data_IF_352646918152
#
_entry.id   IF_352646918152
#
_cell.length_a   1.000
_cell.length_b   1.000
_cell.length_c   1.000
_cell.angle_alpha   90.00
_cell.angle_beta   90.00
_cell.angle_gamma   90.00
#
_symmetry.space_group_name_H-M   'P 1'
#
loop_
_entity.id
_entity.type
_entity.pdbx_description
1 polymer ?
#
# COMPACT_ATOMS: atom_id res chain seq x y z
N UNK A 1 -5.56 -37.27 -11.58
CA UNK A 1 -4.83 -37.84 -11.72
C UNK A 1 -4.45 -38.75 -10.62
N UNK A 2 -3.77 -39.85 -11.02
CA UNK A 2 -3.25 -41.10 -10.12
C UNK A 2 -3.05 -42.24 -10.54
N UNK A 3 -2.63 -43.24 -9.43
CA UNK A 3 -2.29 -44.41 -9.94
C UNK A 3 -3.56 -45.49 -10.07
N UNK A 4 -3.70 -46.16 -11.18
CA UNK A 4 -4.50 -47.96 -11.07
C UNK A 4 -3.59 -48.78 -10.90
N UNK A 5 -4.17 -50.05 -10.00
CA UNK A 5 -3.46 -51.25 -9.97
C UNK A 5 -3.83 -52.00 -10.64
N UNK A 6 -3.20 -52.92 -11.48
CA UNK A 6 -4.07 -53.98 -12.78
C UNK A 6 -3.20 -54.96 -12.94
N UNK A 7 -3.20 -56.23 -12.80
CA UNK A 7 -2.64 -57.68 -12.59
C UNK A 7 -1.49 -57.54 -11.75
N UNK A 8 -1.57 -56.46 -10.60
CA UNK A 8 -0.79 -56.69 -9.33
C UNK A 8 0.98 -55.71 -10.32
N UNK A 9 0.37 -54.67 -11.26
CA UNK A 9 1.14 -53.63 -11.87
C UNK A 9 0.67 -52.45 -11.49
N UNK A 10 1.54 -51.18 -10.99
CA UNK A 10 0.75 -49.93 -11.40
C UNK A 10 1.13 -49.37 -12.95
N UNK A 11 -0.08 -48.53 -12.83
CA UNK A 11 -0.14 -47.60 -13.92
C UNK A 11 -0.16 -45.94 -13.27
N UNK A 12 0.51 -45.55 -14.35
CA UNK A 12 -0.31 -43.97 -13.85
C UNK A 12 -1.25 -43.30 -14.81
N UNK A 13 -1.78 -42.58 -14.27
CA UNK A 13 -3.29 -42.00 -15.76
C UNK A 13 -3.55 -40.63 -15.34
N UNK A 14 -3.36 -39.64 -16.39
CA UNK A 14 -3.71 -38.43 -16.37
C UNK A 14 -4.93 -38.48 -16.70
N UNK A 15 -5.90 -37.69 -16.12
CA UNK A 15 -7.31 -37.47 -16.67
C UNK A 15 -7.30 -35.72 -17.07
N UNK A 16 -7.81 -35.92 -18.42
CA UNK A 16 -8.14 -34.83 -19.75
C UNK A 16 -9.38 -35.04 -19.48
N UNK A 17 -10.22 -33.40 -19.63
CA UNK A 17 -11.60 -33.25 -20.02
C UNK A 17 -11.29 -32.98 -21.52
N UNK A 18 -12.36 -33.17 -22.47
CA UNK A 18 -12.99 -33.04 -23.45
C UNK A 18 -13.96 -32.75 -23.70
N UNK A 19 -14.39 -31.34 -23.79
CA UNK A 19 -16.06 -30.96 -23.90
C UNK A 19 -16.23 -31.32 -22.20
N UNK A 20 -17.73 -32.04 -22.42
CA UNK A 20 -17.98 -32.37 -21.01
C UNK A 20 -17.70 -33.99 -20.58
N UNK A 21 -16.91 -34.64 -21.35
CA UNK A 21 -16.20 -35.90 -21.36
C UNK A 21 -14.89 -35.70 -20.34
N UNK A 22 -14.55 -36.36 -19.77
CA UNK A 22 -13.84 -36.94 -18.80
C UNK A 22 -13.05 -38.17 -19.40
N UNK A 23 -11.54 -38.21 -20.01
CA UNK A 23 -10.75 -39.44 -20.70
C UNK A 23 -10.14 -39.47 -19.53
N UNK A 24 -9.33 -40.48 -19.43
CA UNK A 24 -8.32 -40.80 -18.83
C UNK A 24 -7.16 -41.67 -19.57
N UNK A 25 -6.45 -40.93 -19.51
CA UNK A 25 -4.61 -41.03 -20.69
C UNK A 25 -3.68 -41.87 -19.17
N UNK A 26 -3.21 -43.11 -20.32
CA UNK A 26 -2.14 -43.92 -19.53
C UNK A 26 -0.60 -42.44 -19.97
N UNK A 27 -0.19 -42.72 -18.85
CA UNK A 27 1.27 -41.76 -18.90
C UNK A 27 2.37 -43.07 -18.75
N UNK A 28 2.33 -43.92 -17.81
CA UNK A 28 3.85 -44.84 -17.78
C UNK A 28 3.31 -45.71 -16.48
N UNK A 29 4.41 -46.68 -16.79
CA UNK A 29 4.32 -47.53 -15.32
C UNK A 29 5.77 -47.52 -14.80
N UNK A 30 6.78 -47.82 -13.67
CA UNK A 30 7.69 -47.82 -12.90
C UNK A 30 8.12 -46.26 -12.77
N UNK A 31 9.21 -46.25 -13.55
CA UNK A 31 10.30 -44.78 -13.19
C UNK A 31 9.59 -43.50 -14.25
N UNK A 32 8.80 -43.82 -15.43
CA UNK A 32 8.43 -42.80 -15.68
C UNK A 32 6.86 -42.68 -15.27
N UNK A 33 6.31 -43.59 -14.77
CA UNK A 33 4.94 -43.17 -13.78
C UNK A 33 5.18 -41.86 -12.33
N UNK A 34 6.56 -42.62 -12.25
CA UNK A 34 6.77 -41.72 -10.94
C UNK A 34 7.16 -39.91 -11.34
N UNK A 35 8.29 -40.74 -12.12
CA UNK A 35 8.46 -38.88 -12.63
C UNK A 35 7.17 -38.10 -13.64
N UNK A 36 6.13 -38.70 -14.07
CA UNK A 36 5.13 -37.83 -14.02
C UNK A 36 4.31 -37.58 -13.10
N UNK A 37 4.36 -38.69 -11.46
CA UNK A 37 3.65 -37.96 -10.55
C UNK A 37 4.16 -36.76 -9.75
N UNK A 38 6.25 -36.69 -10.08
CA UNK A 38 6.45 -35.80 -9.39
C UNK A 38 6.25 -34.21 -10.32
N UNK A 39 6.45 -34.65 -11.48
CA UNK A 39 5.96 -33.48 -12.09
C UNK A 39 4.39 -32.85 -11.83
N UNK A 40 3.47 -33.15 -11.49
CA UNK A 40 1.99 -33.35 -10.92
C UNK A 40 2.30 -32.42 -9.77
N UNK A 41 2.56 -32.66 -8.51
CA UNK A 41 3.25 -32.60 -7.41
C UNK A 41 4.02 -31.18 -7.50
N UNK A 42 5.15 -31.21 -8.26
CA UNK A 42 6.06 -29.98 -8.56
C UNK A 42 4.93 -28.70 -9.28
N UNK A 43 4.00 -29.22 -9.80
CA UNK A 43 3.65 -28.12 -10.56
C UNK A 43 1.71 -27.43 -9.31
N UNK A 44 1.50 -28.51 -8.41
CA UNK A 44 0.32 -28.35 -8.09
C UNK A 44 0.90 -27.07 -6.34
N UNK A 45 2.07 -27.86 -6.06
CA UNK A 45 2.83 -27.02 -5.39
C UNK A 45 3.05 -25.43 -5.79
N UNK A 46 3.92 -25.25 -6.86
CA UNK A 46 3.98 -23.87 -7.63
C UNK A 46 2.41 -23.85 -7.93
N UNK A 47 1.56 -23.69 -8.03
CA UNK A 47 -0.09 -23.11 -8.21
C UNK A 47 -0.06 -22.70 -6.54
N UNK A 48 0.52 -23.39 -5.45
CA UNK A 48 -0.46 -23.37 -4.36
C UNK A 48 0.84 -22.32 -3.75
N UNK A 49 1.96 -22.11 -4.37
CA UNK A 49 2.75 -20.49 -3.77
C UNK A 49 2.35 -19.67 -4.37
N UNK A 50 2.09 -19.50 -5.85
CA UNK A 50 1.48 -18.37 -6.33
C UNK A 50 0.25 -17.78 -6.07
N UNK A 51 -0.54 -18.83 -5.53
CA UNK A 51 -1.90 -18.88 -4.70
C UNK A 51 -1.78 -17.63 -3.11
N UNK A 52 -0.70 -18.32 -2.85
CA UNK A 52 -0.54 -17.48 -1.88
C UNK A 52 -0.01 -16.37 -1.97
N UNK A 53 1.45 -16.28 -2.43
CA UNK A 53 1.76 -15.09 -2.64
C UNK A 53 1.03 -14.04 -3.31
N UNK A 54 0.01 -14.19 -4.12
CA UNK A 54 -1.10 -13.39 -5.16
C UNK A 54 -1.79 -12.76 -3.46
N UNK A 55 -2.29 -13.98 -2.70
CA UNK A 55 -3.25 -13.43 -1.51
C UNK A 55 -2.43 -12.49 -0.92
N UNK A 56 -1.42 -12.80 -0.57
CA UNK A 56 -0.75 -12.08 0.60
C UNK A 56 -0.56 -10.33 -0.17
N UNK A 57 0.58 -10.55 -1.17
CA UNK A 57 0.44 -9.39 -2.20
C UNK A 57 -0.73 -8.48 -1.99
N UNK A 58 -1.97 -8.95 -2.65
CA UNK A 58 -3.17 -8.43 -2.40
C UNK A 58 -3.75 -7.81 -1.35
N UNK A 59 -3.39 -9.03 0.00
CA UNK A 59 -3.97 -7.80 1.30
C UNK A 59 -3.12 -7.09 1.61
N UNK A 60 -1.50 -6.62 1.37
CA UNK A 60 -0.64 -5.56 1.84
C UNK A 60 -1.05 -4.66 1.12
N UNK A 61 -1.33 -4.83 -0.01
CA UNK A 61 -1.77 -3.86 -0.84
C UNK A 61 -3.38 -3.05 -0.79
N UNK A 62 -4.14 -3.57 -0.38
CA UNK A 62 -5.69 -3.39 0.47
C UNK A 62 -5.16 -2.49 1.33
N UNK A 63 -4.40 -2.59 2.34
CA UNK A 63 -4.44 -2.22 3.79
C UNK A 63 -3.46 -0.60 3.31
N UNK A 64 -2.45 -0.93 2.22
CA UNK A 64 -1.68 0.81 1.71
C UNK A 64 -2.92 1.23 1.07
N UNK A 65 -3.81 0.83 0.46
CA UNK A 65 -4.65 1.19 -0.50
C UNK A 65 -6.04 1.97 0.71
N UNK A 66 -6.20 1.24 1.69
CA UNK A 66 -7.22 2.34 2.33
C UNK A 66 -6.28 3.52 3.67
N UNK A 67 -5.42 3.45 3.70
CA UNK A 67 -4.70 4.42 4.18
C UNK A 67 -4.49 5.67 2.83
N UNK A 68 -4.67 5.11 1.88
CA UNK A 68 -4.37 6.32 0.75
C UNK A 68 -5.71 6.86 0.59
N UNK A 69 -6.58 5.84 0.38
CA UNK A 69 -8.07 6.52 0.17
C UNK A 69 -8.67 7.19 1.45
N UNK A 70 -8.42 7.20 2.87
CA UNK A 70 -8.51 8.17 3.83
C UNK A 70 -7.72 9.31 3.89
N UNK A 71 -6.41 9.52 3.39
CA UNK A 71 -5.85 10.47 2.57
C UNK A 71 -6.54 11.05 1.58
N UNK A 72 -6.97 10.76 0.91
CA UNK A 72 -7.13 11.20 -0.36
C UNK A 72 -8.44 12.01 -0.04
N UNK A 73 -9.37 11.12 0.83
CA UNK A 73 -11.08 12.00 0.75
C UNK A 73 -10.52 13.01 2.20
N UNK A 74 -9.57 13.14 2.70
CA UNK A 74 -9.36 14.19 4.03
C UNK A 74 -8.57 15.38 3.04
N UNK A 75 -7.76 15.00 2.21
CA UNK A 75 -7.24 16.28 1.09
C UNK A 75 -8.22 16.34 0.33
N UNK A 76 -9.46 15.81 0.00
CA UNK A 76 -10.63 16.51 -1.09
C UNK A 76 -11.78 17.20 -0.12
N UNK A 77 -11.68 16.60 1.17
CA UNK A 77 -12.82 17.66 1.89
C UNK A 77 -12.27 18.90 2.15
N UNK A 78 -10.50 18.94 2.29
CA UNK A 78 -10.37 20.51 2.65
C UNK A 78 -10.26 21.14 1.12
N UNK A 79 -9.81 20.55 0.07
CA UNK A 79 -9.93 21.22 -1.12
C UNK A 79 -11.47 21.51 -1.47
N UNK A 80 -12.08 20.68 -1.34
CA UNK A 80 -13.60 21.34 -1.13
C UNK A 80 -14.59 22.87 -0.17
N UNK A 81 -13.56 22.45 0.66
CA UNK A 81 -13.98 23.63 1.94
C UNK A 81 -13.31 24.97 1.72
N UNK A 82 -12.02 24.74 1.36
CA UNK A 82 -11.21 25.88 1.64
C UNK A 82 -11.38 26.56 -0.28
N UNK A 83 -11.25 25.92 -1.30
CA UNK A 83 -11.05 26.55 -2.26
C UNK A 83 -12.34 25.80 -3.27
N UNK A 84 -13.39 25.45 -2.95
CA UNK A 84 -14.58 24.91 -3.41
C UNK A 84 -13.70 23.63 -5.06
N UNK A 85 -12.53 23.34 -4.89
CA UNK A 85 -12.12 22.41 -5.63
C UNK A 85 -12.59 21.08 -5.46
N UNK A 86 -13.41 20.41 -6.58
CA UNK A 86 -13.82 19.34 -6.54
C UNK A 86 -12.88 18.00 -6.86
N UNK A 87 -12.90 17.10 -5.64
CA UNK A 87 -11.54 15.92 -6.22
C UNK A 87 -12.54 14.47 -6.67
N UNK A 88 -12.59 13.82 -7.50
CA UNK A 88 -12.84 12.53 -7.71
C UNK A 88 -12.69 11.59 -6.74
N UNK A 89 -13.26 11.11 -5.51
CA UNK A 89 -13.02 10.62 -4.50
C UNK A 89 -13.60 9.22 -4.22
N UNK A 90 -14.22 8.71 -5.46
CA UNK A 90 -15.26 7.55 -5.28
C UNK A 90 -14.26 6.26 -5.86
N UNK A 91 -13.12 6.18 -5.98
CA UNK A 91 -12.38 4.95 -6.11
C UNK A 91 -12.14 4.60 -5.00
N UNK A 92 -11.30 6.22 -3.63
CA UNK A 92 -11.45 6.06 -2.54
C UNK A 92 -12.54 5.42 -1.56
N UNK A 93 -13.21 6.14 -1.75
CA UNK A 93 -15.08 5.74 -1.15
C UNK A 93 -15.08 4.19 -1.02
N UNK A 94 -14.96 3.54 -2.44
CA UNK A 94 -15.40 2.06 -2.56
C UNK A 94 -14.27 1.19 -1.90
N UNK A 95 -13.23 1.47 -1.70
CA UNK A 95 -12.19 0.90 -0.85
C UNK A 95 -12.27 1.04 0.25
N UNK A 96 -12.53 2.22 1.39
CA UNK A 96 -12.78 2.48 2.52
C UNK A 96 -14.29 1.75 2.93
N UNK A 97 -15.22 1.30 1.87
CA UNK A 97 -16.31 0.31 1.96
C UNK A 97 -15.81 -0.88 2.48
N UNK A 98 -14.74 -1.66 2.05
CA UNK A 98 -14.73 -2.96 2.11
C UNK A 98 -13.51 -2.87 3.27
N UNK A 99 -13.03 -1.95 3.85
CA UNK A 99 -12.00 -2.47 4.40
C UNK A 99 -12.43 -1.59 6.42
N UNK A 100 -13.45 -1.94 6.04
CA UNK A 100 -13.56 -1.26 7.94
C UNK A 100 -13.12 -1.05 9.39
N UNK A 101 -11.59 -1.06 9.07
CA UNK A 101 -11.02 -1.42 10.07
C UNK A 101 -9.69 -1.12 9.75
N UNK A 102 -9.58 0.55 10.20
CA UNK A 102 -8.31 0.90 10.25
C UNK A 102 -7.14 0.64 10.72
N UNK A 103 -6.02 0.52 10.86
CA UNK A 103 -4.53 -0.43 11.16
C UNK A 103 -4.10 0.67 11.50
N UNK A 104 -4.48 1.71 12.65
CA UNK A 104 -3.81 2.72 13.35
C UNK A 104 -2.22 2.13 14.31
N UNK A 105 -1.52 1.95 13.44
CA UNK A 105 -0.49 1.35 13.52
C UNK A 105 0.72 2.58 13.15
N UNK A 106 1.16 3.82 14.23
CA UNK A 106 2.29 4.71 13.95
C UNK A 106 3.21 4.10 15.03
N UNK A 107 4.59 4.30 14.41
CA UNK A 107 5.70 3.88 14.96
C UNK A 107 6.26 5.07 16.07
N UNK A 108 6.48 5.02 17.17
CA UNK A 108 6.39 5.83 18.76
C UNK A 108 7.93 6.47 18.72
N UNK A 109 8.15 5.75 17.61
CA UNK A 109 10.44 5.87 18.65
C UNK A 109 10.85 6.88 18.42
N UNK A 110 10.27 8.31 17.75
CA UNK A 110 10.42 9.86 17.69
C UNK A 110 9.56 10.63 18.47
N UNK A 111 8.96 10.44 19.68
CA UNK A 111 8.27 11.08 20.07
C UNK A 111 9.00 11.61 21.45
N UNK A 112 8.55 13.18 21.59
CA UNK A 112 9.16 14.04 22.60
C UNK A 112 8.55 13.66 23.75
N UNK A 113 8.31 12.49 24.07
CA UNK A 113 7.65 11.59 25.53
C UNK A 113 9.48 11.07 26.58
N UNK A 114 9.08 11.41 27.59
CA UNK A 114 10.15 10.98 28.53
C UNK A 114 10.43 9.57 28.52
N UNK A 115 11.34 8.68 29.17
CA UNK A 115 11.29 7.33 28.32
C UNK A 115 10.44 6.85 29.80
N UNK A 116 9.53 7.28 30.74
CA UNK A 116 8.85 6.84 31.58
C UNK A 116 7.17 6.93 30.85
N UNK A 117 7.25 7.90 30.16
CA UNK A 117 5.63 8.13 29.54
C UNK A 117 5.76 7.58 28.61
N UNK A 118 6.79 7.21 27.78
CA UNK A 118 7.13 5.95 26.23
C UNK A 118 6.29 4.93 26.52
N UNK A 119 7.09 4.29 28.23
CA UNK A 119 6.44 3.27 28.30
C UNK A 119 5.26 2.88 28.22
N UNK A 120 4.86 4.00 29.46
CA UNK A 120 3.23 4.08 29.75
C UNK A 120 2.38 3.98 28.61
N UNK A 121 2.86 4.62 27.51
CA UNK A 121 2.20 5.03 26.04
C UNK A 121 2.20 3.89 25.90
N UNK A 122 3.07 2.98 25.71
CA UNK A 122 3.36 1.70 24.48
C UNK A 122 2.44 0.62 25.56
N UNK A 123 2.42 0.80 26.62
CA UNK A 123 1.25 -0.55 27.23
C UNK A 123 0.02 -0.01 27.22
N UNK A 124 -0.54 1.16 26.97
CA UNK A 124 -1.50 1.60 26.73
C UNK A 124 -2.41 1.53 25.52
N UNK A 125 -1.58 1.50 24.43
CA UNK A 125 -1.51 1.34 22.86
C UNK A 125 -1.58 -0.41 22.88
N UNK A 126 -0.96 -0.93 23.48
CA UNK A 126 -1.02 -2.71 23.43
C UNK A 126 -2.38 -3.08 23.87
N UNK A 127 -2.80 -2.27 25.02
CA UNK A 127 -3.48 -3.28 26.01
C UNK A 127 -5.14 -2.57 24.75
N UNK A 128 -4.97 -1.24 24.59
CA UNK A 128 -6.50 -0.81 23.73
C UNK A 128 -6.54 -1.56 22.29
N UNK A 129 -4.96 -1.64 21.28
CA UNK A 129 -4.98 -2.81 20.82
C UNK A 129 -5.85 -4.21 20.52
N UNK A 130 -6.11 -4.73 22.16
CA UNK A 130 -6.51 -5.87 22.10
C UNK A 130 -7.98 -5.80 22.43
N UNK A 131 -8.49 -4.37 22.43
CA UNK A 131 -9.54 -4.07 22.62
C UNK A 131 -10.16 -3.56 23.64
N UNK A 132 -9.13 -3.37 24.83
CA UNK A 132 -9.27 -2.99 26.03
C UNK A 132 -10.20 -1.55 26.16
N UNK A 133 -11.03 -0.83 26.50
CA UNK A 133 -11.77 0.15 26.42
C UNK A 133 -11.10 0.76 27.48
N UNK A 134 -10.77 0.41 28.66
CA UNK A 134 -10.51 1.52 29.52
C UNK A 134 -9.04 2.11 29.27
N UNK A 135 -7.96 0.65 28.67
CA UNK A 135 -6.83 1.68 27.89
C UNK A 135 -7.16 2.85 26.95
N UNK A 136 -8.34 2.28 25.95
CA UNK A 136 -8.16 3.64 24.97
C UNK A 136 -8.38 4.94 25.65
N UNK A 137 -9.76 5.12 27.14
CA UNK A 137 -9.89 5.70 27.39
C UNK A 137 -9.20 6.90 28.26
N UNK A 138 -7.50 5.85 28.69
CA UNK A 138 -6.54 6.81 29.21
C UNK A 138 -5.70 7.32 28.17
N UNK A 139 -5.64 6.77 27.25
CA UNK A 139 -4.93 7.21 25.90
C UNK A 139 -5.46 8.26 25.59
N UNK A 140 -6.77 8.83 25.51
CA UNK A 140 -7.12 10.63 25.15
C UNK A 140 -6.63 11.18 26.01
N UNK A 141 -6.68 11.21 27.34
CA UNK A 141 -6.21 12.47 28.28
C UNK A 141 -4.59 12.46 28.16
N UNK A 142 -3.91 11.73 27.95
CA UNK A 142 -2.39 11.59 27.44
C UNK A 142 -2.43 12.32 26.34
N UNK A 143 -2.89 12.00 24.80
CA UNK A 143 -2.82 12.66 24.08
C UNK A 143 -3.15 13.91 24.16
N UNK A 144 -4.16 14.54 24.37
CA UNK A 144 -4.61 15.95 25.43
C UNK A 144 -3.17 16.47 25.93
N UNK A 145 -2.63 16.01 26.59
CA UNK A 145 -1.44 16.81 27.52
C UNK A 145 -0.77 16.60 26.45
N UNK A 146 -0.26 16.04 25.08
CA UNK A 146 0.83 15.96 24.18
C UNK A 146 0.22 15.82 22.90
N UNK A 147 0.08 17.29 22.64
CA UNK A 147 -0.71 17.72 21.22
C UNK A 147 0.32 17.46 20.08
N UNK A 148 1.91 17.66 20.18
CA UNK A 148 2.38 16.96 19.09
C UNK A 148 2.53 15.33 18.62
N UNK A 149 2.05 14.92 19.70
CA UNK A 149 2.01 13.53 19.69
C UNK A 149 0.67 13.19 18.62
N UNK A 150 -0.37 14.19 19.24
CA UNK A 150 -1.52 13.91 18.54
C UNK A 150 -1.29 14.48 16.87
N UNK A 151 -0.73 15.39 16.69
CA UNK A 151 -0.76 15.82 15.39
C UNK A 151 0.03 14.63 14.64
N UNK A 152 1.79 14.09 15.48
CA UNK A 152 2.02 12.84 14.52
C UNK A 152 1.02 12.05 14.52
N UNK A 153 0.49 11.16 14.95
CA UNK A 153 -0.21 10.67 15.01
C UNK A 153 -1.23 10.38 13.65
N UNK A 154 -2.42 11.92 13.73
CA UNK A 154 -3.02 12.15 13.07
C UNK A 154 -2.84 12.47 11.98
N UNK A 155 -1.34 12.45 11.47
CA UNK A 155 -0.67 12.70 10.42
C UNK A 155 -0.45 11.56 8.98
N UNK A 156 -1.60 10.92 8.52
CA UNK A 156 -1.61 9.73 7.56
C UNK A 156 -0.48 10.48 6.51
N UNK A 157 -0.59 10.83 6.24
CA UNK A 157 1.02 10.69 4.79
C UNK A 157 2.36 10.28 5.51
N UNK A 158 2.26 10.65 6.59
CA UNK A 158 3.58 10.15 7.56
C UNK A 158 3.59 9.00 7.28
N UNK A 159 2.63 8.55 8.24
CA UNK A 159 2.00 7.05 8.30
C UNK A 159 1.58 6.38 7.04
N UNK A 160 1.22 6.93 6.01
CA UNK A 160 1.27 5.89 4.73
C UNK A 160 2.73 5.49 4.42
N UNK A 161 3.60 6.85 4.23
CA UNK A 161 5.09 6.89 3.63
C UNK A 161 5.73 5.45 4.72
N UNK A 162 5.63 5.86 5.95
CA UNK A 162 6.56 4.87 6.75
C UNK A 162 6.07 3.17 6.75
N UNK A 163 4.66 3.27 5.97
CA UNK A 163 4.58 1.58 5.50
C UNK A 163 5.42 1.20 4.29
N UNK A 164 4.93 2.29 3.23
CA UNK A 164 5.82 2.08 2.32
C UNK A 164 6.99 1.81 2.25
N UNK A 165 7.65 2.91 3.49
CA UNK A 165 8.90 2.32 3.34
C UNK A 165 9.74 1.29 3.91
N UNK A 166 8.79 0.76 4.99
CA UNK A 166 9.15 -0.81 5.24
C UNK A 166 8.71 -1.35 4.62
N UNK A 167 8.15 -1.66 3.60
CA UNK A 167 7.19 -2.42 2.46
C UNK A 167 8.59 -2.81 1.63
N UNK A 168 9.58 -1.58 0.90
CA UNK A 168 10.40 -0.87 0.28
C UNK A 168 11.60 -1.65 0.33
N UNK A 169 12.03 -1.37 2.02
CA UNK A 169 13.12 -1.45 2.57
C UNK A 169 13.30 -2.70 3.82
N UNK A 170 12.00 -3.46 3.71
CA UNK A 170 12.50 -4.40 4.82
C UNK A 170 12.95 -4.34 5.67
N UNK A 171 13.24 -5.08 6.49
CA UNK A 171 14.70 -5.32 7.42
C UNK A 171 15.97 -4.07 7.53
N UNK A 172 16.42 -3.52 6.13
CA UNK A 172 17.87 -2.63 5.47
C UNK A 172 17.29 -1.35 5.43
N UNK A 173 17.72 -1.07 7.09
CA UNK A 173 17.83 0.52 7.87
C UNK A 173 18.26 1.26 6.58
N UNK A 174 19.13 1.11 6.17
CA UNK A 174 20.29 2.23 4.75
C UNK A 174 19.32 2.39 3.76
N UNK A 175 18.41 1.20 3.20
CA UNK A 175 17.85 1.21 1.92
C UNK A 175 16.68 1.92 2.42
N UNK A 176 15.91 1.57 3.65
CA UNK A 176 14.63 2.89 4.32
C UNK A 176 15.18 3.94 4.64
N UNK A 177 16.55 4.51 4.67
CA UNK A 177 16.81 6.18 5.20
C UNK A 177 16.92 6.53 3.98
N UNK A 178 17.81 5.98 3.09
CA UNK A 178 17.57 6.38 1.73
C UNK A 178 16.71 6.92 0.81
N UNK A 179 16.29 5.52 0.97
CA UNK A 179 14.61 6.28 0.09
C UNK A 179 13.95 6.95 0.63
N UNK A 180 13.48 7.41 2.20
CA UNK A 180 13.13 8.54 2.34
C UNK A 180 13.80 10.18 2.35
N UNK A 181 15.05 9.82 2.33
CA UNK A 181 15.70 11.03 2.36
C UNK A 181 15.70 11.31 0.67
N UNK A 182 15.51 10.51 -0.21
CA UNK A 182 14.53 10.60 -1.65
C UNK A 182 13.09 11.15 -2.41
N UNK A 183 12.75 10.40 -1.37
CA UNK A 183 10.80 11.18 -0.91
C UNK A 183 10.92 12.68 -0.83
N UNK A 184 11.97 12.85 0.64
CA UNK A 184 11.53 14.22 1.25
C UNK A 184 12.12 15.07 0.06
N UNK A 185 13.66 14.65 -0.42
CA UNK A 185 14.21 15.69 -1.81
C UNK A 185 12.95 16.28 -2.71
N UNK A 186 12.54 15.01 -3.05
CA UNK A 186 11.11 15.19 -4.46
C UNK A 186 9.83 16.10 -3.67
N UNK A 187 9.42 16.05 -2.48
CA UNK A 187 8.20 16.91 -2.02
C UNK A 187 8.77 18.19 -1.49
N UNK A 188 10.63 18.70 -1.32
CA UNK A 188 10.95 19.62 -0.96
C UNK A 188 11.06 20.30 -2.56
N UNK A 189 11.28 19.68 -3.68
CA UNK A 189 11.55 20.44 -4.75
C UNK A 189 9.89 20.54 -5.32
N UNK A 190 9.01 19.96 -5.09
CA UNK A 190 7.54 20.28 -5.59
C UNK A 190 6.52 21.50 -4.80
N UNK A 191 7.49 21.62 -3.85
CA UNK A 191 6.74 23.15 -2.98
C UNK A 191 7.35 24.39 -3.14
N UNK A 192 5.95 25.28 -3.32
CA UNK A 192 6.31 26.88 -3.79
C UNK A 192 7.30 27.53 -2.53
N UNK A 193 8.06 28.58 -2.72
CA UNK A 193 8.30 29.52 -1.34
C UNK A 193 6.89 29.93 -1.24
N UNK A 194 7.03 29.96 0.25
CA UNK A 194 5.72 30.07 1.07
C UNK A 194 5.10 29.34 0.70
N UNK A 195 4.94 27.71 0.42
CA UNK A 195 3.68 27.08 0.54
C UNK A 195 2.84 27.02 1.53
N UNK A 196 1.82 26.91 1.47
CA UNK A 196 1.15 26.62 3.00
C UNK A 196 0.98 24.88 2.93
N UNK A 197 -0.05 24.90 4.12
CA UNK A 197 0.01 23.49 4.74
C UNK A 197 -0.70 22.52 3.87
N UNK A 198 -1.68 23.14 2.79
CA UNK A 198 -2.59 22.26 1.79
C UNK A 198 -1.38 22.33 0.44
N UNK A 199 -0.59 23.10 0.44
CA UNK A 199 0.34 22.66 -1.11
C UNK A 199 1.46 21.81 -0.66
N UNK A 200 1.67 21.56 0.80
CA UNK A 200 2.35 20.86 1.73
C UNK A 200 1.89 19.38 1.45
N UNK A 201 0.87 19.26 2.04
CA UNK A 201 0.03 18.32 2.00
C UNK A 201 0.15 17.54 0.93
N UNK A 202 -0.72 18.22 -0.31
CA UNK A 202 -0.80 17.72 -1.66
C UNK A 202 0.81 17.10 -2.33
N UNK A 203 1.49 18.18 -2.28
CA UNK A 203 3.27 17.28 -2.84
C UNK A 203 3.81 16.62 -1.82
N UNK A 204 3.64 16.22 -0.43
CA UNK A 204 3.91 15.24 0.25
C UNK A 204 2.59 13.88 -0.39
N UNK A 205 1.55 13.76 -0.52
CA UNK A 205 1.01 13.01 -1.56
C UNK A 205 1.26 12.33 -2.94
N UNK A 206 2.03 13.72 -3.68
CA UNK A 206 2.81 13.49 -5.03
C UNK A 206 3.93 12.20 -4.46
N UNK A 207 4.64 13.16 -3.47
CA UNK A 207 5.79 11.90 -3.47
C UNK A 207 5.31 10.48 -2.73
N UNK A 208 4.77 10.44 -2.52
CA UNK A 208 4.10 8.65 -1.58
C UNK A 208 3.99 8.43 -2.89
N UNK A 209 3.10 8.40 -3.85
CA UNK A 209 2.39 7.98 -5.02
C UNK A 209 3.51 7.61 -6.06
N UNK A 210 4.62 8.67 -5.88
CA UNK A 210 6.13 8.33 -6.91
C UNK A 210 6.23 7.19 -6.16
N UNK A 211 6.63 6.82 -4.53
CA UNK A 211 7.41 5.84 -4.11
C UNK A 211 6.43 4.57 -4.33
N UNK A 212 5.29 4.42 -4.59
CA UNK A 212 4.42 3.56 -4.98
C UNK A 212 4.74 2.71 -6.48
N UNK A 213 4.52 4.18 -7.41
CA UNK A 213 4.75 3.79 -8.47
C UNK A 213 6.22 3.02 -8.74
N UNK A 214 7.61 3.41 -8.59
CA UNK A 214 8.83 2.81 -8.26
C UNK A 214 9.25 1.69 -7.77
N UNK A 215 8.00 1.11 -6.20
CA UNK A 215 7.96 -0.33 -5.67
C UNK A 215 7.52 -1.36 -6.83
N UNK A 216 6.38 -1.23 -7.34
CA UNK A 216 5.55 -1.74 -8.54
C UNK A 216 6.33 -1.89 -9.74
N UNK A 217 7.10 -1.05 -10.41
CA UNK A 217 8.46 -1.37 -11.42
C UNK A 217 9.66 -2.13 -11.27
N UNK A 218 10.02 -1.94 -9.72
CA UNK A 218 11.05 -2.81 -9.23
C UNK A 218 10.56 -4.22 -9.14
N UNK A 219 9.06 -4.54 -8.94
CA UNK A 219 8.45 -5.60 -8.32
C UNK A 219 8.49 -6.12 -10.24
N UNK A 220 8.08 -5.28 -11.08
CA UNK A 220 7.95 -6.26 -12.66
C UNK A 220 9.20 -5.95 -13.42
N UNK A 221 10.11 -5.38 -12.75
CA UNK A 221 11.10 -5.52 -13.33
C UNK A 221 12.40 -6.99 -12.77
N UNK A 222 11.87 -7.10 -11.67
CA UNK A 222 12.25 -8.56 -10.98
C UNK A 222 11.40 -9.68 -11.45
N UNK A 223 10.56 -9.71 -11.98
CA UNK A 223 9.31 -10.57 -12.38
C UNK A 223 9.76 -11.59 -13.50
N UNK A 224 10.92 -11.72 -14.20
CA UNK A 224 11.42 -12.58 -14.91
C UNK A 224 11.05 -13.99 -14.66
N UNK A 225 11.16 -14.40 -13.80
CA UNK A 225 10.65 -15.78 -12.69
C UNK A 225 9.14 -15.96 -12.62
N UNK A 226 8.48 -15.07 -12.76
CA UNK A 226 7.32 -15.09 -12.08
C UNK A 226 6.21 -15.69 -13.33
N UNK A 227 5.26 -15.84 -12.48
CA UNK A 227 3.84 -16.70 -13.88
C UNK A 227 3.00 -15.22 -13.97
N UNK A 228 2.10 -16.01 -15.23
CA UNK A 228 1.73 -14.96 -16.02
C UNK A 228 0.74 -14.09 -15.38
N UNK A 229 -0.01 -14.42 -13.99
CA UNK A 229 -0.65 -14.33 -13.39
C UNK A 229 -0.23 -13.22 -12.51
N UNK A 230 1.07 -13.53 -11.77
CA UNK A 230 1.61 -12.66 -11.06
C UNK A 230 1.90 -11.26 -12.24
N UNK A 231 2.48 -11.33 -13.24
CA UNK A 231 2.64 -10.55 -13.99
C UNK A 231 1.82 -9.36 -14.43
N UNK A 232 0.48 -10.47 -14.60
CA UNK A 232 -0.64 -9.77 -15.04
C UNK A 232 -1.00 -8.78 -13.85
N UNK A 233 -0.87 -9.20 -12.20
CA UNK A 233 -1.83 -8.23 -11.01
C UNK A 233 -0.64 -7.57 -11.17
N UNK A 234 0.55 -7.45 -11.16
CA UNK A 234 1.37 -6.74 -10.95
C UNK A 234 0.99 -5.51 -12.04
N UNK A 235 1.34 -5.60 -13.40
CA UNK A 235 0.97 -4.75 -14.67
C UNK A 235 -0.38 -3.87 -14.46
N UNK A 236 -1.63 -4.75 -13.83
CA UNK A 236 -2.95 -4.00 -13.49
C UNK A 236 -2.30 -2.71 -12.06
N UNK A 237 -1.75 -3.01 -11.58
CA UNK A 237 -1.25 -2.29 -10.13
C UNK A 237 -0.25 -1.27 -10.46
N UNK A 238 0.44 -1.38 -11.52
CA UNK A 238 1.25 -0.26 -11.71
C UNK A 238 0.52 0.76 -13.01
N UNK A 239 -0.62 0.07 -13.79
CA UNK A 239 -1.29 1.12 -14.14
C UNK A 239 -1.87 1.86 -13.38
N UNK A 240 -2.77 1.50 -12.32
CA UNK A 240 -3.93 2.25 -11.24
C UNK A 240 -3.01 3.07 -10.72
N UNK A 241 -1.62 2.87 -10.22
CA UNK A 241 -0.83 3.45 -9.63
C UNK A 241 -0.09 4.72 -9.92
N UNK A 242 0.02 4.68 -11.70
CA UNK A 242 0.74 6.06 -12.55
C UNK A 242 -0.40 6.43 -12.62
N UNK A 243 -1.37 5.99 -12.76
CA UNK A 243 -2.77 7.29 -12.97
C UNK A 243 -2.99 8.02 -11.84
N UNK A 244 -2.97 7.15 -10.59
CA UNK A 244 -3.55 8.04 -9.33
C UNK A 244 -1.99 9.10 -9.10
N UNK A 245 -0.91 8.74 -9.67
CA UNK A 245 0.56 9.46 -9.18
C UNK A 245 -0.04 10.64 -10.52
N UNK A 246 -0.04 10.64 -11.60
CA UNK A 246 -0.24 12.00 -12.75
C UNK A 246 -1.74 12.80 -11.84
N UNK A 247 -2.45 11.88 -11.33
CA UNK A 247 -3.55 12.97 -11.24
C UNK A 247 -3.17 13.81 -10.12
N UNK A 248 -2.23 13.21 -9.15
CA UNK A 248 -2.03 13.94 -7.76
C UNK A 248 -1.12 14.98 -8.32
N UNK A 249 -0.41 14.68 -9.40
CA UNK A 249 0.88 15.64 -9.69
C UNK A 249 -0.48 16.99 -10.57
N UNK A 250 -1.28 16.81 -11.46
CA UNK A 250 -1.40 17.84 -12.21
C UNK A 250 -3.21 18.36 -10.67
N UNK A 251 -3.11 17.88 -9.93
CA UNK A 251 -3.86 17.91 -8.16
C UNK A 251 -3.29 19.56 -7.74
N UNK A 252 -1.87 19.29 -7.52
CA UNK A 252 -1.00 19.85 -7.27
C UNK A 252 -0.90 21.44 -8.34
N UNK A 253 -0.11 21.39 -9.19
CA UNK A 253 -0.16 22.45 -10.30
C UNK A 253 -1.53 22.87 -10.83
N UNK A 254 -3.15 22.54 -10.48
CA UNK A 254 -3.69 23.25 -10.60
C UNK A 254 -4.35 24.25 -9.52
N UNK A 255 -3.73 23.48 -8.15
CA UNK A 255 -3.60 24.55 -6.64
C UNK A 255 -2.83 25.32 -6.93
N UNK A 256 -1.61 25.47 -7.33
CA UNK A 256 -0.23 26.15 -7.24
C UNK A 256 -0.96 27.35 -7.90
N UNK A 257 -1.35 27.14 -9.52
CA UNK A 257 -1.78 27.87 -10.14
C UNK A 257 -2.91 29.14 -9.90
N UNK A 258 -3.91 28.15 -9.14
CA UNK A 258 -4.81 29.24 -8.67
C UNK A 258 -4.54 29.91 -7.73
N UNK A 259 -3.22 29.79 -6.42
CA UNK A 259 -3.22 30.81 -5.71
C UNK A 259 -2.10 31.90 -6.74
N UNK A 260 -0.71 31.57 -7.35
CA UNK A 260 -0.97 32.49 -7.79
C UNK A 260 -1.20 33.47 -8.87
N UNK A 261 -2.88 33.21 -8.87
CA UNK A 261 -3.95 34.00 -9.40
C UNK A 261 -4.14 34.60 -8.80
N UNK A 262 -4.47 34.43 -7.23
CA UNK A 262 -5.44 35.14 -5.93
C UNK A 262 -4.28 36.03 -5.94
N UNK A 263 -3.30 35.51 -5.77
CA UNK A 263 -2.33 36.71 -5.19
C UNK A 263 -1.39 37.32 -6.00
N UNK A 264 -1.78 37.25 -6.86
CA UNK A 264 -1.85 38.51 -8.50
C UNK A 264 -2.43 39.74 -7.92
N UNK A 265 -3.26 40.02 -7.65
CA UNK A 265 -4.25 41.58 -7.32
C UNK A 265 -3.55 42.32 -6.04
N UNK A 266 -2.90 41.53 -4.95
CA UNK A 266 -2.21 42.11 -4.20
C UNK A 266 -1.17 42.79 -4.22
N UNK A 267 -0.42 41.98 -4.82
CA UNK A 267 0.80 42.21 -5.32
C UNK A 267 0.78 43.94 -6.15
N UNK A 268 -0.18 44.45 -7.44
CA UNK A 268 -0.28 45.40 -7.63
C UNK A 268 -0.94 46.78 -6.76
N UNK A 269 -1.49 46.03 -5.49
CA UNK A 269 -2.02 47.16 -4.92
C UNK A 269 -1.07 47.44 -3.82
N UNK A 270 0.45 46.33 -3.44
CA UNK A 270 1.54 47.11 -2.85
C UNK A 270 3.00 47.81 -2.88
N UNK A 271 2.46 47.94 -4.51
CA UNK A 271 3.89 48.86 -5.32
C UNK A 271 3.46 50.34 -6.14
N UNK A 272 2.27 50.42 -5.43
CA UNK A 272 1.77 52.04 -5.69
C UNK A 272 1.97 52.40 -4.32
#
# INVERSE_FOLDING_TARGET
>A
MGWETRNGRRYFYKTQRDGHQVRKIYVGTGDVGRAAELAVECRRERRELVRSWLREAAQKFAELDAIDAELAVGVAAVLFAAHGIRLDTRAARRINRKHGETVMAGNVRETPLSPEERETWQELREQSSRGDREAAAALLPFLDAHPQLQDRLGDLSRLALNQWLELVGGSDEVTVRATHGKVVQLVDSLRQDGADPLEELLARRVGLLWLQAHYVDVQLAQATSRTMQEQEFLAKRQRTTDQAHAVAIQTLRDYQDRRATKDRPARKRAAV
#
